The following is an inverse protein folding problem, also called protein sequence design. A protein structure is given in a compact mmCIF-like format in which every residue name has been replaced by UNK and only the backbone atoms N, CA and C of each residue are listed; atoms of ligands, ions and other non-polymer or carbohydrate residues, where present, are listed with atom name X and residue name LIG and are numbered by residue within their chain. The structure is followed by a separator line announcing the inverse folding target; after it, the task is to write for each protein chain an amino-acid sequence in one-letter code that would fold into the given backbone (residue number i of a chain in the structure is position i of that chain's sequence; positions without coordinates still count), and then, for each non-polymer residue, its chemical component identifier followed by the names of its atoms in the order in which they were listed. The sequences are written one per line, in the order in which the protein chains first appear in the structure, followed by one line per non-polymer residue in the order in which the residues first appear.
data_IF_328332364804
#
_entry.id   IF_328332364804
#
_cell.length_a   1.000
_cell.length_b   1.000
_cell.length_c   1.000
_cell.angle_alpha   90.00
_cell.angle_beta   90.00
_cell.angle_gamma   90.00
#
_symmetry.space_group_name_H-M   'P 1'
#
loop_
_entity.id
_entity.type
_entity.pdbx_description
1 polymer ?
#
# COMPACT_ATOMS: atom_id res chain seq x y z
N UNK A 1 -0.80 9.17 16.48
CA UNK A 1 -0.20 8.39 15.71
C UNK A 1 -0.92 6.85 16.02
N UNK A 2 -0.74 6.33 14.65
CA UNK A 2 -1.43 4.68 14.58
C UNK A 2 -0.20 3.86 15.29
N UNK A 3 -0.07 3.05 16.46
CA UNK A 3 0.82 2.46 16.88
C UNK A 3 1.33 1.34 15.91
N UNK A 4 0.06 0.31 15.44
CA UNK A 4 -0.17 -0.90 14.62
C UNK A 4 -0.82 -0.69 13.59
N UNK A 5 -0.50 -1.13 12.51
CA UNK A 5 -1.05 -1.22 11.44
C UNK A 5 -1.66 -2.20 11.05
N UNK A 6 -2.76 -2.02 10.20
CA UNK A 6 -3.85 -3.49 10.00
C UNK A 6 -4.02 -3.26 8.75
N UNK A 7 -3.85 -4.38 7.95
CA UNK A 7 -4.21 -4.69 6.34
C UNK A 7 -5.36 -4.00 6.12
N UNK A 8 -5.35 -3.05 4.99
CA UNK A 8 -6.34 -2.30 4.72
C UNK A 8 -6.12 -0.70 4.89
N UNK A 9 -4.90 -0.81 5.79
CA UNK A 9 -4.73 1.03 6.52
C UNK A 9 -4.33 1.70 5.09
N UNK A 10 -4.42 3.26 5.22
CA UNK A 10 -4.10 3.72 3.94
C UNK A 10 -2.64 4.70 4.81
N UNK A 11 -1.41 4.83 4.36
CA UNK A 11 -0.58 5.43 4.74
C UNK A 11 -0.27 6.20 3.42
N UNK A 12 0.38 7.51 4.38
CA UNK A 12 1.16 8.22 3.14
C UNK A 12 3.34 7.96 3.66
N UNK A 13 3.60 7.61 2.93
CA UNK A 13 4.93 7.30 2.98
C UNK A 13 5.59 8.57 2.72
N UNK A 14 6.02 9.50 3.91
CA UNK A 14 7.54 10.37 3.51
C UNK A 14 8.77 10.11 3.17
N UNK A 15 9.05 8.96 3.13
CA UNK A 15 10.01 8.73 2.74
C UNK A 15 10.43 8.80 0.86
N UNK A 16 8.85 8.60 0.46
CA UNK A 16 9.32 8.38 -1.23
C UNK A 16 7.98 9.17 -1.75
N UNK A 17 7.46 9.98 -0.93
CA UNK A 17 6.44 11.02 -1.21
C UNK A 17 5.16 10.03 -1.96
N UNK A 18 4.86 8.87 -1.28
CA UNK A 18 3.79 8.19 -1.96
C UNK A 18 3.01 7.93 -0.56
N UNK A 19 1.92 7.51 -1.81
CA UNK A 19 0.80 6.71 -0.64
C UNK A 19 0.98 5.13 -0.91
N UNK A 20 0.51 4.29 0.54
CA UNK A 20 0.84 3.09 0.07
C UNK A 20 -0.74 2.12 0.85
N UNK A 21 -0.71 1.34 0.56
CA UNK A 21 -1.64 0.65 1.45
C UNK A 21 -0.85 -0.73 2.11
N UNK A 22 -1.40 -0.48 3.35
CA UNK A 22 -0.61 -1.47 4.37
C UNK A 22 -0.81 -2.94 4.04
N UNK A 23 0.08 -3.77 3.95
CA UNK A 23 -0.32 -5.04 3.88
C UNK A 23 -0.41 -6.11 5.25
N UNK A 24 0.31 -5.56 6.18
CA UNK A 24 0.48 -5.95 7.17
C UNK A 24 1.18 -5.65 8.15
N UNK A 25 1.54 -6.02 9.29
CA UNK A 25 2.72 -5.71 10.26
C UNK A 25 3.20 -6.96 10.91
N UNK A 26 4.14 -6.79 11.21
CA UNK A 26 4.97 -8.44 11.44
C UNK A 26 6.50 -7.83 12.27
N UNK A 27 6.70 -8.30 13.62
CA UNK A 27 7.91 -7.75 14.71
C UNK A 27 8.03 -6.24 14.20
N UNK A 28 7.43 -5.43 14.26
CA UNK A 28 7.61 -3.99 14.43
C UNK A 28 7.86 -3.71 13.26
N UNK A 29 7.78 -4.62 11.46
CA UNK A 29 8.12 -4.11 10.50
C UNK A 29 6.47 -4.30 9.75
N UNK A 30 6.60 -2.97 9.50
CA UNK A 30 5.68 -2.93 8.18
C UNK A 30 5.55 -2.88 6.99
N UNK A 31 5.02 -3.67 6.29
CA UNK A 31 4.79 -3.83 5.02
C UNK A 31 3.63 -2.97 3.97
N UNK A 32 4.43 -2.40 3.18
CA UNK A 32 3.20 -1.66 2.52
C UNK A 32 3.35 -1.80 0.91
N UNK A 33 1.95 -2.06 0.48
CA UNK A 33 1.87 -1.60 -1.41
C UNK A 33 2.06 -0.26 -1.76
N UNK A 34 3.32 -0.10 -2.14
CA UNK A 34 3.30 1.29 -3.19
C UNK A 34 2.70 1.85 -3.97
N UNK A 35 1.86 2.85 -4.14
CA UNK A 35 0.85 3.08 -5.26
C UNK A 35 1.42 4.43 -5.73
N UNK A 36 2.49 4.64 -6.85
CA UNK A 36 2.87 5.45 -7.45
C UNK A 36 3.15 5.65 -9.02
N UNK A 37 3.99 6.06 -9.65
CA UNK A 37 4.17 5.64 -10.63
C UNK A 37 4.50 4.02 -11.27
N UNK A 38 4.91 3.45 -10.10
CA UNK A 38 5.37 1.66 -10.35
C UNK A 38 4.36 1.44 -8.75
N UNK A 39 3.71 -0.11 -8.72
CA UNK A 39 3.56 -0.48 -7.65
C UNK A 39 4.29 -1.46 -7.02
N UNK A 40 4.89 -1.33 -6.03
CA UNK A 40 5.58 -2.03 -5.70
C UNK A 40 5.67 -2.38 -3.99
N UNK A 41 6.30 -3.69 -3.50
CA UNK A 41 6.26 -4.00 -1.77
C UNK A 41 7.80 -2.98 -0.92
N UNK A 42 6.98 -2.22 -0.42
CA UNK A 42 8.16 -2.05 0.60
C UNK A 42 8.01 -1.68 1.99
N UNK A 43 8.97 -1.70 2.82
CA UNK A 43 9.05 -1.92 4.50
C UNK A 43 9.69 -0.89 5.06
N UNK A 44 9.70 0.37 4.87
CA UNK A 44 9.62 1.58 5.42
C UNK A 44 9.35 1.57 7.26
N UNK A 45 10.19 2.26 7.93
CA UNK A 45 10.25 2.60 9.13
C UNK A 45 8.52 3.44 9.54
N UNK A 46 8.08 3.28 10.33
CA UNK A 46 6.84 3.75 11.09
C UNK A 46 6.80 5.37 10.88
N UNK A 47 7.82 5.56 11.20
CA UNK A 47 7.86 7.00 11.80
C UNK A 47 7.88 7.84 10.62
N UNK A 48 7.94 7.46 9.10
CA UNK A 48 8.04 7.14 7.57
C UNK A 48 6.46 7.49 7.37
N UNK A 49 5.93 6.90 8.15
CA UNK A 49 3.91 6.56 8.01
C UNK A 49 2.87 7.62 8.70
N UNK A 50 2.61 8.20 7.70
CA UNK A 50 1.28 8.87 8.46
C UNK A 50 -0.03 7.96 8.07
N UNK A 51 -0.77 7.97 9.01
CA UNK A 51 -2.30 7.30 9.20
C UNK A 51 -2.94 8.17 8.41
N UNK A 52 -3.72 7.63 6.89
CA UNK A 52 -4.78 8.32 6.30
C UNK A 52 -6.22 7.95 6.69
N UNK A 53 -6.36 6.88 6.67
CA UNK A 53 -7.47 5.86 6.69
C UNK A 53 -7.61 4.24 6.27
N UNK A 54 -8.54 3.73 6.45
CA UNK A 54 -8.79 2.29 6.08
C UNK A 54 -9.74 1.83 5.31
N UNK A 55 -9.45 1.16 4.57
CA UNK A 55 -10.39 0.09 3.42
C UNK A 55 -10.50 -0.75 3.36
N UNK A 56 -10.96 -1.71 2.38
CA UNK A 56 -11.29 -2.93 2.69
C UNK A 56 -9.83 -3.27 1.46
N UNK A 57 -8.91 -4.13 2.36
CA UNK A 57 -7.91 -4.18 1.58
C UNK A 57 -7.98 -5.48 -0.04
N UNK A 58 -8.77 -6.25 0.05
CA UNK A 58 -9.03 -7.17 -1.03
C UNK A 58 -9.95 -6.29 -2.39
N UNK A 59 -10.58 -4.89 -2.14
CA UNK A 59 -10.61 -4.51 -2.93
C UNK A 59 -9.77 -3.37 -3.52
N UNK A 60 -9.05 -2.70 -2.78
CA UNK A 60 -8.01 -1.73 -2.86
C UNK A 60 -7.14 -2.49 -3.93
N UNK A 61 -6.69 -3.72 -3.74
CA UNK A 61 -5.77 -4.11 -4.28
C UNK A 61 -6.07 -5.16 -5.70
N UNK A 62 -7.37 -5.06 -5.50
CA UNK A 62 -8.48 -5.52 -6.89
C UNK A 62 -8.08 -3.99 -7.34
N UNK A 63 -8.44 -2.89 -7.15
CA UNK A 63 -8.97 -1.59 -7.83
C UNK A 63 -7.17 -1.50 -8.55
N UNK A 64 -6.42 -1.78 -7.85
CA UNK A 64 -4.45 -1.64 -8.65
C UNK A 64 -4.42 -2.64 -9.54
N UNK A 65 -4.90 -3.76 -9.08
CA UNK A 65 -4.17 -5.21 -10.25
C UNK A 65 -5.49 -4.92 -11.74
N UNK A 66 -6.14 -4.92 -11.27
CA UNK A 66 -7.68 -4.61 -12.32
C UNK A 66 -7.01 -3.96 -13.67
N UNK A 67 -6.70 -2.31 -13.58
CA UNK A 67 -6.00 -2.10 -14.92
C UNK A 67 -5.01 -3.20 -15.31
N UNK A 68 -3.83 -3.63 -14.44
CA UNK A 68 -2.88 -3.71 -15.21
C UNK A 68 -3.28 -5.06 -16.02
N UNK A 69 -4.04 -5.60 -15.54
CA UNK A 69 -4.42 -6.69 -16.34
C UNK A 69 -5.48 -6.59 -17.28
N UNK A 70 -6.20 -5.41 -17.11
CA UNK A 70 -6.76 -5.48 -18.77
C UNK A 70 -5.78 -4.63 -19.54
N UNK A 71 -4.70 -4.58 -19.48
CA UNK A 71 -3.71 -3.97 -19.91
C UNK A 71 -3.03 -5.46 -20.70
N UNK A 72 -3.01 -6.28 -19.91
CA UNK A 72 -2.00 -7.23 -20.46
C UNK A 72 -3.19 -8.29 -21.31
N UNK A 73 -4.31 -8.08 -20.87
CA UNK A 73 -5.23 -8.85 -21.74
C UNK A 73 -5.44 -7.57 -23.26
N UNK A 74 -5.43 -6.74 -23.35
CA UNK A 74 -5.10 -6.17 -24.66
C UNK A 74 -4.07 -6.17 -25.60
N UNK A 75 -2.40 -6.95 -25.06
CA UNK A 75 -1.47 -6.86 -25.19
C UNK A 75 -1.08 -8.25 -26.20
N UNK A 76 -2.15 -9.30 -25.37
CA UNK A 76 -2.22 -10.74 -26.05
C UNK A 76 -3.27 -11.02 -26.98
#
# INVERSE_FOLDING_TARGET
MKVIYEPGDIVYNANNYTYAIVLGEYNDVTKILEVGKDVFVNNPPKSALTYIGHTDIKKAIKAIVDPFAEVHKKTT
#
